data_IF_594747288789
#
_entry.id   IF_594747288789
#
_cell.length_a   1.000
_cell.length_b   1.000
_cell.length_c   1.000
_cell.angle_alpha   90.00
_cell.angle_beta   90.00
_cell.angle_gamma   90.00
#
_symmetry.space_group_name_H-M   'P 1'
#
loop_
_entity.id
_entity.type
_entity.pdbx_description
1 polymer ?
#
# COMPACT_ATOMS: atom_id res chain seq x y z
N UNK A 1 -13.45 -19.83 22.74
CA UNK A 1 -12.69 -20.59 21.57
C UNK A 1 -13.84 -19.84 20.98
N UNK A 2 -13.61 -18.86 19.87
CA UNK A 2 -14.44 -19.15 18.79
C UNK A 2 -14.03 -19.73 17.96
N UNK A 3 -14.54 -21.13 17.28
CA UNK A 3 -14.43 -21.36 16.57
C UNK A 3 -14.14 -20.82 14.90
N UNK A 4 -13.04 -20.50 14.39
CA UNK A 4 -13.08 -19.75 12.92
C UNK A 4 -13.87 -20.90 11.71
N UNK A 5 -14.98 -20.19 11.65
CA UNK A 5 -15.71 -21.10 10.75
C UNK A 5 -15.45 -20.61 9.63
N UNK A 6 -13.91 -19.88 9.23
CA UNK A 6 -13.26 -19.21 8.53
C UNK A 6 -12.90 -20.34 7.59
N UNK A 7 -13.65 -20.53 6.08
CA UNK A 7 -12.73 -21.07 4.66
C UNK A 7 -11.38 -20.55 4.58
N UNK A 8 -10.97 -21.27 4.53
CA UNK A 8 -9.51 -21.19 4.78
C UNK A 8 -8.74 -20.96 3.06
N UNK A 9 -8.03 -19.44 2.79
CA UNK A 9 -7.59 -19.48 1.85
C UNK A 9 -6.70 -20.78 1.18
N UNK A 10 -7.27 -20.90 -0.27
CA UNK A 10 -6.15 -21.76 -0.86
C UNK A 10 -5.91 -21.43 -1.88
N UNK A 11 -4.61 -21.73 -2.88
CA UNK A 11 -3.37 -21.46 -3.45
C UNK A 11 -3.44 -22.49 -4.51
N UNK A 12 -3.14 -21.90 -5.53
CA UNK A 12 -3.28 -22.86 -7.19
C UNK A 12 -2.36 -22.06 -7.91
N UNK A 13 -1.20 -22.66 -8.71
CA UNK A 13 -0.63 -22.10 -9.98
C UNK A 13 -1.09 -23.05 -10.95
N UNK A 14 -1.52 -21.69 -12.21
CA UNK A 14 -2.27 -22.32 -13.55
C UNK A 14 -1.13 -22.83 -14.64
N UNK A 15 -1.52 -23.59 -14.94
CA UNK A 15 -1.22 -24.26 -16.39
C UNK A 15 0.55 -23.08 -16.77
N UNK A 16 -0.07 -22.00 -16.83
CA UNK A 16 1.34 -20.89 -17.89
C UNK A 16 1.86 -20.43 -16.48
N UNK A 17 2.10 -21.08 -15.24
CA UNK A 17 2.35 -20.44 -13.98
C UNK A 17 1.98 -18.94 -12.96
N UNK A 18 0.61 -18.58 -13.59
CA UNK A 18 0.17 -17.48 -13.08
C UNK A 18 -0.11 -18.07 -11.85
N UNK A 19 0.01 -17.52 -10.56
CA UNK A 19 -0.30 -17.83 -8.97
C UNK A 19 -1.73 -17.40 -8.62
N UNK A 20 -2.41 -18.38 -8.33
CA UNK A 20 -4.17 -17.83 -7.47
C UNK A 20 -4.00 -18.48 -6.23
N UNK A 21 -4.86 -17.06 -5.32
CA UNK A 21 -5.16 -17.25 -3.80
C UNK A 21 -6.42 -17.47 -4.34
N UNK A 22 -7.54 -18.36 -3.93
CA UNK A 22 -8.89 -18.07 -3.61
C UNK A 22 -9.09 -18.20 -1.76
N UNK A 23 -10.23 -17.08 -1.28
CA UNK A 23 -10.56 -17.57 0.12
C UNK A 23 -11.98 -17.94 -0.26
N UNK A 24 -12.84 -18.57 -0.11
CA UNK A 24 -14.31 -18.96 -0.06
C UNK A 24 -15.09 -18.12 1.30
N UNK A 25 -16.14 -17.46 0.58
CA UNK A 25 -16.56 -17.17 2.22
C UNK A 25 -18.30 -17.19 1.97
N UNK A 26 -19.27 -16.58 3.14
CA UNK A 26 -20.75 -16.64 2.96
C UNK A 26 -20.67 -15.30 2.77
N UNK A 27 -22.01 -14.79 2.20
CA UNK A 27 -23.05 -14.07 1.67
C UNK A 27 -23.11 -13.78 0.20
N UNK A 28 -23.22 -12.47 -0.36
CA UNK A 28 -23.47 -12.46 -1.95
C UNK A 28 -22.52 -11.54 -2.61
N UNK A 29 -21.88 -10.79 -1.54
CA UNK A 29 -20.60 -9.60 -1.98
C UNK A 29 -19.48 -10.41 -2.52
N UNK A 30 -18.72 -10.29 -3.61
CA UNK A 30 -17.45 -11.00 -3.67
C UNK A 30 -16.24 -9.98 -4.47
N UNK A 31 -15.20 -10.41 -4.10
CA UNK A 31 -13.94 -9.62 -4.99
C UNK A 31 -13.06 -10.64 -5.28
N UNK A 32 -12.30 -9.61 -6.36
CA UNK A 32 -11.19 -10.22 -7.21
C UNK A 32 -10.66 -9.00 -7.73
N UNK A 33 -9.19 -9.76 -8.13
CA UNK A 33 -8.16 -8.51 -9.04
C UNK A 33 -7.42 -9.41 -9.48
N UNK A 34 -6.41 -8.82 -10.28
CA UNK A 34 -5.09 -9.06 -10.60
C UNK A 34 -3.82 -7.91 -9.91
N UNK A 35 -2.60 -8.78 -8.99
CA UNK A 35 -1.76 -7.67 -8.68
C UNK A 35 -0.26 -7.80 -9.32
N UNK A 36 0.28 -7.20 -9.99
CA UNK A 36 1.63 -7.00 -10.46
C UNK A 36 3.14 -6.62 -9.30
N UNK A 37 3.84 -7.11 -9.67
CA UNK A 37 5.21 -6.36 -8.83
C UNK A 37 5.64 -5.49 -9.46
N UNK A 38 5.05 -4.33 -9.94
CA UNK A 38 5.52 -3.11 -10.64
C UNK A 38 5.13 -2.01 -9.96
N UNK A 39 5.47 -1.17 -9.44
CA UNK A 39 4.92 0.45 -9.03
C UNK A 39 5.55 1.30 -9.47
N UNK A 40 6.03 2.50 -9.28
CA UNK A 40 6.65 3.71 -9.38
C UNK A 40 8.46 3.24 -9.05
N UNK A 41 8.63 2.34 -8.26
CA UNK A 41 10.39 1.88 -7.91
C UNK A 41 10.85 1.53 -9.00
N UNK A 42 9.30 0.85 -10.32
CA UNK A 42 10.05 0.02 -11.50
C UNK A 42 10.71 0.99 -13.08
N UNK A 43 9.97 2.14 -12.50
CA UNK A 43 9.54 3.01 -13.53
C UNK A 43 11.24 3.53 -14.10
N UNK A 44 12.22 3.58 -13.48
CA UNK A 44 13.36 3.66 -13.59
C UNK A 44 13.84 5.51 -13.65
N UNK A 45 14.51 6.07 -14.81
CA UNK A 45 14.07 7.29 -15.48
C UNK A 45 12.81 8.06 -15.89
N UNK A 46 11.72 6.90 -15.81
CA UNK A 46 11.19 7.17 -16.60
C UNK A 46 9.48 7.65 -15.40
N UNK A 47 9.69 8.45 -14.28
CA UNK A 47 9.10 8.30 -13.25
C UNK A 47 7.88 8.95 -13.69
N UNK A 48 6.60 8.10 -13.06
CA UNK A 48 5.10 8.30 -14.04
C UNK A 48 4.27 7.37 -14.26
N UNK A 49 5.64 6.03 -15.33
CA UNK A 49 5.18 5.40 -16.04
C UNK A 49 3.93 4.56 -15.39
N UNK A 50 4.45 3.90 -14.29
CA UNK A 50 3.87 2.93 -13.51
C UNK A 50 2.37 3.38 -13.56
N UNK A 51 1.86 4.40 -12.83
CA UNK A 51 0.82 5.37 -12.61
C UNK A 51 -0.18 5.75 -13.99
N UNK A 52 1.15 5.88 -14.72
CA UNK A 52 0.13 6.50 -16.09
C UNK A 52 -0.50 5.08 -16.63
N UNK A 53 0.24 4.00 -17.28
CA UNK A 53 0.14 2.44 -17.67
C UNK A 53 -0.78 1.98 -16.76
N UNK A 54 -1.80 2.52 -15.55
CA UNK A 54 -3.14 2.07 -14.89
C UNK A 54 -4.04 2.57 -15.78
N UNK A 55 -3.84 4.58 -15.71
CA UNK A 55 -4.84 5.29 -15.93
C UNK A 55 -5.30 4.32 -17.84
N UNK A 56 -3.89 4.34 -18.34
CA UNK A 56 -4.34 3.82 -19.72
C UNK A 56 -4.75 2.25 -19.90
N UNK A 57 -5.20 1.92 -19.03
CA UNK A 57 -5.20 0.10 -19.17
C UNK A 57 -6.83 0.41 -19.05
N UNK A 58 -7.60 1.55 -18.79
CA UNK A 58 -8.92 1.70 -18.52
C UNK A 58 -9.41 2.29 -20.30
N UNK A 59 -8.36 2.47 -21.11
CA UNK A 59 -8.69 3.57 -22.06
C UNK A 59 -8.83 2.88 -23.38
N UNK A 60 -8.68 1.16 -23.68
CA UNK A 60 -9.20 0.56 -24.64
C UNK A 60 -8.41 -0.48 -23.82
N UNK A 61 -9.44 -1.83 -24.71
CA UNK A 61 -8.66 -3.46 -24.73
C UNK A 61 -8.70 -3.74 -26.24
N UNK A 62 -8.19 -4.88 -26.58
CA UNK A 62 -8.49 -5.74 -27.64
C UNK A 62 -9.70 -6.18 -28.04
N UNK A 63 -10.59 -6.07 -27.00
CA UNK A 63 -11.84 -5.81 -26.98
C UNK A 63 -13.36 -5.30 -27.10
N UNK A 64 -12.81 -3.99 -26.16
CA UNK A 64 -13.55 -2.86 -25.79
C UNK A 64 -13.01 -1.88 -25.62
N UNK A 65 -13.71 -0.20 -25.92
CA UNK A 65 -13.57 1.28 -25.87
C UNK A 65 -13.44 1.02 -24.60
N UNK A 66 -12.93 2.82 -23.87
CA UNK A 66 -13.02 3.35 -22.60
C UNK A 66 -14.76 2.86 -22.05
N UNK A 67 -15.31 3.57 -22.53
CA UNK A 67 -17.30 3.47 -22.23
C UNK A 67 -17.32 2.13 -21.82
N UNK A 68 -16.97 0.62 -22.86
CA UNK A 68 -17.67 -0.39 -21.96
C UNK A 68 -17.00 -1.02 -21.51
N UNK A 69 -15.87 -0.58 -21.01
CA UNK A 69 -15.12 -0.95 -19.77
C UNK A 69 -15.56 -0.40 -18.65
N UNK A 70 -15.84 0.96 -18.42
CA UNK A 70 -16.41 1.96 -17.53
C UNK A 70 -17.38 1.06 -17.16
N UNK A 71 -18.39 0.87 -18.22
CA UNK A 71 -20.35 0.38 -17.81
C UNK A 71 -19.80 -0.93 -17.44
N UNK A 72 -19.13 -2.09 -17.45
CA UNK A 72 -19.40 -3.34 -17.90
C UNK A 72 -19.74 -4.01 -16.08
N UNK A 73 -19.14 -3.44 -15.19
CA UNK A 73 -19.35 -3.49 -13.99
C UNK A 73 -20.57 -2.45 -13.40
N UNK A 74 -20.59 -1.65 -13.43
CA UNK A 74 -21.41 -0.28 -13.09
C UNK A 74 -22.64 -0.70 -13.70
N UNK A 75 -23.17 -1.32 -14.48
CA UNK A 75 -24.79 -1.34 -15.22
C UNK A 75 -25.26 -3.00 -14.30
N UNK A 76 -23.98 -3.22 -13.46
CA UNK A 76 -24.86 -4.45 -12.23
C UNK A 76 -24.56 -4.17 -10.98
N UNK A 77 -23.97 -2.92 -10.95
CA UNK A 77 -23.94 -2.52 -9.73
C UNK A 77 -22.81 -3.05 -8.75
N UNK A 78 -21.21 -3.39 -9.53
CA UNK A 78 -20.92 -4.01 -9.05
C UNK A 78 -19.24 -2.37 -9.50
N UNK A 79 -18.05 -2.45 -8.84
CA UNK A 79 -17.37 -1.67 -8.96
C UNK A 79 -15.70 -2.06 -9.57
N UNK A 80 -15.10 -1.20 -10.08
CA UNK A 80 -14.03 -1.38 -10.69
C UNK A 80 -12.88 -0.53 -10.40
N UNK A 81 -11.85 -0.66 -9.95
CA UNK A 81 -10.83 0.22 -8.86
C UNK A 81 -9.19 -0.51 -9.84
N UNK A 82 -8.33 0.51 -9.52
CA UNK A 82 -7.34 0.28 -9.47
C UNK A 82 -6.93 1.30 -8.60
N UNK A 83 -5.48 1.02 -8.41
CA UNK A 83 -4.61 1.74 -7.60
C UNK A 83 -2.72 1.39 -7.86
N UNK A 84 -2.03 2.54 -7.94
CA UNK A 84 -0.22 1.85 -8.32
C UNK A 84 -0.27 2.33 -6.97
N UNK A 85 0.77 1.81 -6.08
CA UNK A 85 1.93 2.19 -5.07
C UNK A 85 3.48 2.05 -5.54
N UNK A 86 4.06 2.28 -5.01
CA UNK A 86 5.65 2.40 -4.77
C UNK A 86 6.42 0.82 -5.97
N UNK A 87 5.52 -0.29 -5.06
CA UNK A 87 6.38 -1.76 -5.55
C UNK A 87 4.81 -2.30 -6.25
N UNK A 88 4.09 -2.10 -6.08
CA UNK A 88 2.40 -2.63 -7.10
C UNK A 88 1.70 -1.93 -7.60
N UNK A 89 0.83 -2.28 -8.68
CA UNK A 89 -0.14 -2.34 -9.15
C UNK A 89 -1.56 -3.33 -9.11
N UNK A 90 -2.56 -2.68 -8.46
CA UNK A 90 -3.55 -3.77 -8.52
C UNK A 90 -4.37 -2.89 -9.29
N UNK A 91 -5.42 -3.57 -10.04
CA UNK A 91 -6.37 -3.94 -10.75
C UNK A 91 -7.82 -4.99 -10.01
N UNK A 92 -8.81 -4.16 -9.72
CA UNK A 92 -10.07 -4.94 -8.80
C UNK A 92 -11.03 -4.75 -9.48
N UNK A 93 -12.26 -5.56 -9.02
CA UNK A 93 -13.70 -5.49 -8.81
C UNK A 93 -14.22 -5.74 -7.71
N UNK A 94 -15.03 -5.07 -7.16
CA UNK A 94 -15.99 -5.32 -6.10
C UNK A 94 -17.62 -5.48 -6.32
N UNK A 95 -18.37 -6.77 -6.47
CA UNK A 95 -19.70 -7.05 -7.01
C UNK A 95 -20.15 -7.89 -6.37
N UNK A 96 -21.55 -8.48 -6.95
CA UNK A 96 -22.31 -9.69 -6.37
C UNK A 96 -21.49 -11.16 -7.33
N UNK A 97 -22.02 -11.89 -5.68
CA UNK A 97 -21.38 -13.37 -6.87
C UNK A 97 -21.92 -13.98 -8.77
N UNK A 98 -23.07 -13.51 -8.77
CA UNK A 98 -24.00 -13.76 -10.12
C UNK A 98 -22.83 -13.16 -11.33
N UNK A 99 -22.43 -11.80 -10.88
CA UNK A 99 -21.34 -11.31 -12.08
C UNK A 99 -19.95 -11.47 -11.55
N UNK A 100 -19.37 -13.02 -11.15
CA UNK A 100 -18.43 -13.15 -10.85
C UNK A 100 -17.47 -13.29 -11.98
N UNK A 101 -18.15 -14.15 -12.86
CA UNK A 101 -17.44 -14.43 -14.58
C UNK A 101 -17.21 -13.15 -15.23
N UNK A 102 -18.34 -12.32 -14.85
CA UNK A 102 -18.32 -10.72 -15.81
C UNK A 102 -16.83 -10.08 -14.97
N UNK A 103 -16.79 -9.95 -13.98
CA UNK A 103 -15.43 -9.62 -13.11
C UNK A 103 -14.26 -9.84 -13.00
N UNK A 104 -14.16 -11.31 -13.49
CA UNK A 104 -12.76 -11.64 -13.78
C UNK A 104 -12.64 -11.75 -15.16
N UNK A 105 -13.80 -12.09 -16.20
CA UNK A 105 -13.17 -11.70 -17.38
C UNK A 105 -12.67 -10.40 -17.98
N UNK A 106 -13.13 -9.25 -17.00
CA UNK A 106 -12.89 -7.80 -17.31
C UNK A 106 -11.64 -7.74 -16.72
N UNK A 107 -11.11 -7.92 -15.67
CA UNK A 107 -10.05 -7.76 -14.73
C UNK A 107 -9.00 -8.46 -15.62
N UNK A 108 -9.23 -9.65 -16.25
CA UNK A 108 -8.14 -10.17 -16.86
C UNK A 108 -8.14 -9.24 -18.26
N UNK A 109 -9.22 -9.24 -19.15
CA UNK A 109 -8.63 -8.15 -20.49
C UNK A 109 -8.48 -7.24 -20.20
N UNK A 110 -8.86 -5.99 -18.73
CA UNK A 110 -7.76 -4.65 -18.47
C UNK A 110 -5.98 -5.23 -18.44
N UNK A 111 -6.06 -5.85 -17.53
CA UNK A 111 -4.36 -6.45 -17.33
C UNK A 111 -3.82 -7.15 -18.28
N UNK A 112 -4.15 -8.09 -19.27
CA UNK A 112 -3.04 -8.24 -20.37
C UNK A 112 -3.25 -8.08 -21.53
N UNK A 113 -4.31 -7.16 -21.79
CA UNK A 113 -5.09 -6.88 -23.61
C UNK A 113 -5.15 -5.31 -23.16
N UNK A 114 -5.06 -4.41 -22.45
CA UNK A 114 -4.40 -3.37 -23.00
C UNK A 114 -3.87 -2.89 -23.88
N UNK A 115 -4.23 -1.98 -24.50
CA UNK A 115 -4.17 -1.67 -26.27
C UNK A 115 -3.40 -0.23 -25.89
N UNK A 116 -3.60 0.45 -24.81
CA UNK A 116 -2.99 1.72 -24.88
C UNK A 116 -3.23 2.99 -26.11
N UNK A 117 -4.37 3.25 -26.38
CA UNK A 117 -5.22 4.21 -27.94
C UNK A 117 -4.45 5.05 -28.04
N UNK A 118 -3.53 5.59 -28.80
CA UNK A 118 -2.93 6.77 -29.40
C UNK A 118 -4.04 7.95 -29.38
N UNK A 119 -4.47 7.99 -29.01
CA UNK A 119 -5.93 9.10 -29.78
C UNK A 119 -6.66 9.68 -28.70
N UNK A 120 -6.06 8.17 -27.70
CA UNK A 120 -6.28 9.12 -26.03
C UNK A 120 -5.46 9.29 -24.99
N UNK A 121 -4.08 9.20 -25.39
CA UNK A 121 -2.74 9.21 -24.79
C UNK A 121 -2.77 10.42 -24.08
N UNK A 122 -2.61 11.75 -24.97
CA UNK A 122 -2.70 13.13 -24.98
C UNK A 122 -3.25 13.35 -23.99
N UNK A 123 -5.19 13.15 -24.12
CA UNK A 123 -5.64 13.46 -23.05
C UNK A 123 -5.53 12.92 -21.66
N UNK A 124 -5.21 11.78 -21.67
CA UNK A 124 -4.85 11.09 -20.44
C UNK A 124 -3.62 11.59 -19.43
N UNK A 125 -2.49 11.95 -20.57
CA UNK A 125 -1.28 12.84 -20.07
C UNK A 125 -1.57 14.30 -19.28
N UNK A 126 -2.38 14.84 -19.84
CA UNK A 126 -3.18 16.16 -19.26
C UNK A 126 -3.95 15.92 -17.95
N UNK A 127 -4.32 15.11 -18.27
CA UNK A 127 -5.59 14.41 -16.72
C UNK A 127 -4.44 14.33 -15.63
N UNK A 128 -3.67 13.90 -15.52
CA UNK A 128 -2.16 13.14 -14.80
C UNK A 128 -1.49 14.10 -14.43
N UNK A 129 -1.70 15.59 -15.55
CA UNK A 129 -0.80 16.83 -14.87
C UNK A 129 -1.92 17.78 -14.31
N UNK A 130 -2.95 17.37 -14.59
CA UNK A 130 -3.84 18.17 -13.06
C UNK A 130 -3.80 17.46 -12.31
N UNK A 131 -3.87 16.35 -12.37
CA UNK A 131 -3.70 15.65 -10.88
C UNK A 131 -2.45 15.91 -10.11
N UNK A 132 -1.12 15.58 -10.75
CA UNK A 132 -0.59 16.71 -10.46
C UNK A 132 -0.30 17.89 -9.41
N UNK A 133 -1.05 18.40 -10.00
CA UNK A 133 -1.22 20.34 -9.86
C UNK A 133 -2.07 20.49 -8.75
N UNK A 134 -3.21 19.12 -9.08
CA UNK A 134 -4.20 19.25 -7.35
C UNK A 134 -2.91 18.43 -6.41
N UNK A 135 -2.70 17.96 -6.42
CA UNK A 135 -1.55 17.37 -5.84
C UNK A 135 -0.83 18.06 -4.99
N UNK A 136 -0.17 18.91 -5.73
CA UNK A 136 0.86 20.00 -5.08
C UNK A 136 0.56 21.26 -4.36
N UNK A 137 -1.16 21.27 -4.69
CA UNK A 137 -2.10 22.16 -4.27
C UNK A 137 -2.59 22.16 -2.68
N UNK A 138 -1.83 20.72 -1.76
CA UNK A 138 -2.52 19.68 -0.98
C UNK A 138 -1.06 19.36 0.08
N UNK A 139 -0.74 20.79 0.65
CA UNK A 139 0.10 20.33 0.94
C UNK A 139 0.82 19.17 2.76
N UNK A 140 -0.65 18.76 2.74
CA UNK A 140 -0.86 17.37 3.97
C UNK A 140 -0.56 16.24 3.26
N UNK A 141 -0.85 16.11 1.89
CA UNK A 141 -0.43 14.98 0.69
C UNK A 141 1.28 15.52 0.28
N UNK A 142 1.54 16.71 0.00
CA UNK A 142 2.77 16.76 -0.81
C UNK A 142 4.33 16.75 -0.08
N UNK A 143 3.38 16.16 1.26
CA UNK A 143 4.71 16.47 2.60
C UNK A 143 5.17 14.99 2.30
N UNK A 144 4.27 14.22 2.72
CA UNK A 144 5.12 13.05 2.64
C UNK A 144 6.25 12.61 1.35
N UNK A 145 5.67 12.89 -0.02
CA UNK A 145 6.51 12.71 -1.36
C UNK A 145 7.79 13.21 -1.08
N UNK A 146 7.23 14.37 -0.40
CA UNK A 146 8.95 15.14 -0.42
C UNK A 146 9.42 15.04 0.74
N UNK A 147 9.33 13.97 2.00
CA UNK A 147 9.78 13.55 2.87
C UNK A 147 10.35 12.27 2.02
N UNK A 148 9.63 11.48 0.99
CA UNK A 148 10.39 10.26 0.80
C UNK A 148 11.46 10.56 -0.25
N UNK A 149 11.05 11.91 -0.92
CA UNK A 149 12.12 12.36 -1.67
C UNK A 149 13.72 12.32 -1.09
N UNK A 150 13.64 13.21 -0.09
CA UNK A 150 14.84 13.77 0.97
C UNK A 150 15.27 12.30 1.15
N UNK A 151 14.57 11.65 2.63
CA UNK A 151 14.87 10.60 2.76
C UNK A 151 15.05 9.34 2.13
N UNK A 152 14.93 9.05 0.93
CA UNK A 152 15.62 8.19 -0.10
C UNK A 152 16.58 8.72 -1.24
N UNK A 153 17.57 9.64 -0.96
CA UNK A 153 17.25 10.52 -2.11
C UNK A 153 18.18 9.53 -3.21
N UNK A 154 18.04 10.05 -4.14
CA UNK A 154 18.97 9.34 -5.44
C UNK A 154 18.66 7.46 -5.31
N UNK A 155 17.42 7.59 -5.16
CA UNK A 155 16.84 5.95 -4.94
C UNK A 155 14.99 6.07 -5.73
N UNK A 156 14.73 4.69 -6.04
CA UNK A 156 13.34 5.54 -6.73
C UNK A 156 12.03 5.20 -5.67
N UNK A 157 12.57 4.53 -4.29
CA UNK A 157 11.47 5.09 -3.67
C UNK A 157 11.39 6.36 -3.09
N UNK A 158 12.35 7.13 -3.70
CA UNK A 158 12.08 8.74 -3.32
C UNK A 158 11.71 9.08 -4.49
N UNK A 159 11.14 8.32 -6.00
CA UNK A 159 10.01 9.15 -6.78
C UNK A 159 9.08 9.12 -6.52
N UNK A 160 8.10 10.14 -7.17
CA UNK A 160 6.91 10.43 -6.61
C UNK A 160 6.40 9.01 -7.69
N UNK A 161 4.77 8.78 -6.98
CA UNK A 161 4.28 7.97 -7.97
C UNK A 161 3.74 8.34 -9.12
N UNK A 162 3.13 9.56 -9.05
CA UNK A 162 2.68 10.28 -10.36
C UNK A 162 3.66 10.90 -11.00
N UNK A 163 5.10 10.84 -10.88
CA UNK A 163 6.28 11.38 -11.62
C UNK A 163 6.00 13.16 -10.97
N UNK A 164 6.75 13.26 -12.40
CA UNK A 164 7.24 14.96 -12.22
C UNK A 164 6.43 15.77 -13.81
N UNK A 165 6.02 16.68 -13.62
CA UNK A 165 5.47 17.49 -15.36
C UNK A 165 6.49 17.06 -16.17
N UNK A 166 7.73 17.39 -15.83
CA UNK A 166 8.77 17.06 -16.60
C UNK A 166 9.27 15.85 -17.29
N UNK A 167 8.97 14.59 -16.39
CA UNK A 167 9.01 13.42 -16.75
C UNK A 167 7.63 12.83 -17.43
N UNK A 168 6.26 13.15 -16.96
CA UNK A 168 4.97 12.92 -17.74
C UNK A 168 5.25 13.35 -18.96
N UNK A 169 5.51 14.57 -19.22
CA UNK A 169 5.62 15.33 -20.57
C UNK A 169 6.41 14.56 -21.54
N UNK A 170 7.91 13.86 -21.07
CA UNK A 170 8.84 12.84 -21.55
C UNK A 170 8.34 11.39 -21.80
N UNK A 171 7.18 10.97 -21.50
CA UNK A 171 6.60 9.85 -21.79
C UNK A 171 6.41 9.09 -22.93
N UNK A 172 6.77 8.31 -23.17
CA UNK A 172 5.89 8.02 -24.84
C UNK A 172 4.91 6.72 -24.35
N UNK A 173 3.82 6.45 -25.57
CA UNK A 173 3.36 5.52 -25.63
C UNK A 173 3.92 4.31 -26.00
N UNK A 174 4.91 4.24 -26.59
CA UNK A 174 5.88 3.24 -27.01
C UNK A 174 6.98 2.18 -25.83
N UNK A 175 7.32 3.48 -24.71
CA UNK A 175 7.83 3.04 -23.75
C UNK A 175 6.72 2.57 -22.67
N UNK A 176 5.29 3.13 -22.92
CA UNK A 176 4.46 2.37 -21.62
C UNK A 176 4.36 0.89 -22.22
N UNK A 177 4.09 0.76 -23.92
CA UNK A 177 3.88 -1.06 -24.66
C UNK A 177 5.23 -1.68 -24.13
N UNK A 178 6.29 -1.32 -24.06
CA UNK A 178 7.29 -1.93 -23.29
C UNK A 178 7.33 -1.86 -21.79
N UNK A 179 7.03 -1.28 -21.24
CA UNK A 179 7.34 -1.22 -19.60
C UNK A 179 6.03 -2.33 -19.32
N UNK A 180 4.94 -2.44 -19.74
CA UNK A 180 3.73 -3.54 -19.70
C UNK A 180 3.80 -4.65 -20.00
N UNK A 181 4.81 -5.12 -21.43
CA UNK A 181 4.88 -6.17 -21.80
C UNK A 181 6.24 -6.89 -20.87
N UNK A 182 7.01 -5.84 -20.36
CA UNK A 182 8.05 -6.31 -19.52
C UNK A 182 7.33 -6.96 -17.93
N UNK A 183 7.02 -5.98 -17.49
CA UNK A 183 6.48 -6.19 -16.10
C UNK A 183 5.19 -7.02 -15.68
N UNK A 184 3.91 -6.79 -17.06
CA UNK A 184 2.74 -7.30 -16.89
C UNK A 184 3.20 -9.15 -17.27
N UNK A 185 3.83 -9.86 -16.47
CA UNK A 185 4.03 -11.32 -16.76
C UNK A 185 3.26 -12.36 -16.03
N UNK A 186 3.06 -13.56 -16.54
CA UNK A 186 2.58 -14.65 -15.75
C UNK A 186 3.58 -14.82 -14.25
N UNK A 187 4.15 -14.81 -14.28
CA UNK A 187 5.63 -15.00 -13.41
C UNK A 187 5.34 -13.52 -12.16
N UNK A 188 5.09 -12.69 -12.62
CA UNK A 188 5.40 -11.32 -12.14
C UNK A 188 4.21 -10.84 -11.54
N UNK A 189 3.08 -11.82 -11.81
CA UNK A 189 1.66 -10.87 -11.61
C UNK A 189 0.53 -12.40 -10.53
N UNK A 190 -0.18 -11.66 -9.17
CA UNK A 190 -0.71 -13.03 -8.74
C UNK A 190 -2.23 -12.34 -9.19
N UNK A 191 -3.09 -13.30 -9.26
CA UNK A 191 -4.86 -13.22 -9.01
C UNK A 191 -4.94 -13.79 -7.25
N UNK A 192 -6.26 -12.93 -7.11
CA UNK A 192 -6.88 -13.28 -6.13
C UNK A 192 -8.34 -13.17 -5.99
N UNK A 193 -8.85 -13.88 -5.01
CA UNK A 193 -10.42 -13.51 -4.91
C UNK A 193 -10.85 -14.17 -3.53
N UNK A 194 -11.82 -13.27 -3.06
CA UNK A 194 -12.91 -13.72 -1.94
C UNK A 194 -14.46 -13.90 -2.92
N UNK A 195 -14.70 -15.21 -2.44
CA UNK A 195 -15.85 -14.96 -3.48
C UNK A 195 -16.77 -16.56 -2.61
N UNK A 196 -17.77 -16.29 -2.34
CA UNK A 196 -18.89 -17.86 -2.02
C UNK A 196 -18.69 -18.51 -3.06
N UNK A 197 -17.93 -18.96 -3.86
CA UNK A 197 -18.20 -19.93 -4.96
C UNK A 197 -16.98 -20.90 -4.22
N UNK A 198 -17.04 -21.82 -5.02
CA UNK A 198 -15.97 -23.40 -4.42
C UNK A 198 -15.04 -23.47 -5.12
N UNK A 199 -13.22 -23.28 -4.47
CA UNK A 199 -12.19 -23.13 -5.02
C UNK A 199 -12.02 -23.46 -6.32
N UNK A 200 -12.53 -25.19 -6.47
CA UNK A 200 -12.52 -25.72 -8.12
C UNK A 200 -13.25 -24.89 -9.06
N UNK A 201 -14.29 -24.42 -9.30
CA UNK A 201 -15.29 -23.37 -10.04
C UNK A 201 -14.04 -21.85 -10.27
N UNK A 202 -13.16 -21.71 -9.21
CA UNK A 202 -12.93 -20.60 -9.24
C UNK A 202 -11.54 -20.44 -10.09
N UNK A 203 -10.76 -21.99 -9.84
CA UNK A 203 -9.73 -22.24 -10.95
C UNK A 203 -10.29 -22.43 -11.88
N UNK A 204 -11.27 -23.29 -12.26
CA UNK A 204 -11.63 -23.58 -13.82
C UNK A 204 -11.89 -22.23 -14.27
N UNK A 205 -12.55 -21.37 -13.74
CA UNK A 205 -13.13 -20.22 -14.16
C UNK A 205 -11.56 -19.04 -14.51
N UNK A 206 -10.13 -19.23 -13.63
CA UNK A 206 -9.24 -18.90 -14.00
C UNK A 206 -8.48 -19.42 -14.94
N UNK A 207 -8.68 -20.85 -15.42
CA UNK A 207 -7.69 -21.73 -15.98
C UNK A 207 -8.45 -20.91 -17.37
N UNK A 208 -9.97 -20.87 -18.23
CA UNK A 208 -10.36 -20.28 -18.96
C UNK A 208 -9.77 -18.85 -18.93
N UNK A 209 -9.90 -18.17 -18.67
CA UNK A 209 -9.56 -16.68 -18.82
C UNK A 209 -8.10 -16.12 -18.56
N UNK A 210 -7.18 -17.00 -18.02
CA UNK A 210 -6.23 -16.74 -17.58
C UNK A 210 -4.93 -17.50 -17.98
N UNK A 211 -5.28 -18.82 -18.30
CA UNK A 211 -4.37 -20.07 -18.31
C UNK A 211 -3.83 -20.38 -20.05
N UNK A 212 -4.88 -19.58 -20.76
CA UNK A 212 -4.34 -19.27 -22.24
C UNK A 212 -3.29 -18.42 -22.71
N UNK A 213 -3.04 -17.39 -21.27
CA UNK A 213 -2.03 -16.41 -21.79
C UNK A 213 -0.49 -16.75 -21.99
N UNK A 214 0.50 -16.24 -23.05
CA UNK A 214 1.69 -17.21 -22.41
C UNK A 214 2.44 -17.06 -21.45
N UNK A 215 2.93 -17.95 -21.17
CA UNK A 215 4.12 -17.82 -20.35
C UNK A 215 5.20 -16.67 -20.44
N UNK A 216 5.29 -15.60 -18.98
CA UNK A 216 5.84 -14.63 -19.06
C UNK A 216 7.06 -15.08 -18.05
N UNK A 217 8.56 -14.78 -17.97
CA UNK A 217 8.93 -15.09 -17.14
C UNK A 217 8.88 -13.51 -15.73
N UNK A 218 9.35 -13.56 -14.97
CA UNK A 218 9.66 -12.81 -13.92
C UNK A 218 10.59 -11.37 -14.30
N UNK A 219 10.17 -10.18 -14.94
CA UNK A 219 11.52 -8.93 -14.93
C UNK A 219 12.48 -9.82 -14.14
N UNK A 220 14.02 -9.66 -14.42
CA UNK A 220 14.77 -9.56 -13.69
C UNK A 220 14.74 -8.16 -13.34
N UNK A 221 14.53 -7.94 -11.94
CA UNK A 221 14.67 -6.42 -11.60
C UNK A 221 16.29 -6.46 -11.63
N UNK A 222 16.60 -5.03 -12.55
CA UNK A 222 18.19 -4.91 -12.23
C UNK A 222 18.40 -4.47 -11.23
N UNK A 223 20.17 -4.93 -10.75
CA UNK A 223 20.22 -4.47 -9.24
C UNK A 223 19.78 -3.90 -8.34
N UNK A 224 18.72 -3.99 -7.63
CA UNK A 224 18.09 -3.30 -6.57
C UNK A 224 19.25 -3.12 -5.86
N UNK A 225 19.97 -1.67 -6.02
CA UNK A 225 20.66 -0.96 -5.12
C UNK A 225 19.75 -0.94 -3.65
N UNK A 226 20.15 -1.32 -2.69
CA UNK A 226 19.59 -1.42 -1.49
C UNK A 226 19.57 0.43 -0.90
N UNK A 227 18.03 0.78 -1.06
CA UNK A 227 18.68 2.36 -0.50
C UNK A 227 19.10 2.75 0.63
N UNK A 228 19.86 3.77 0.96
CA UNK A 228 20.46 4.01 1.79
C UNK A 228 19.85 4.90 1.99
N UNK A 229 18.76 5.10 3.33
CA UNK A 229 18.10 6.27 4.11
C UNK A 229 18.86 7.49 4.60
N UNK A 230 18.95 8.05 4.34
CA UNK A 230 19.25 9.78 5.01
C UNK A 230 18.40 9.74 6.28
N UNK A 231 19.18 9.68 7.61
CA UNK A 231 19.23 9.99 8.91
C UNK A 231 19.28 11.34 9.55
N UNK A 232 18.71 11.71 10.19
CA UNK A 232 19.18 12.94 11.16
C UNK A 232 18.94 14.26 10.45
N UNK A 233 18.27 14.19 9.35
CA UNK A 233 18.30 15.63 8.79
C UNK A 233 16.61 16.30 9.60
N UNK A 234 17.15 17.92 9.80
CA UNK A 234 15.58 18.66 9.77
C UNK A 234 15.65 19.82 8.71
N UNK A 235 14.39 19.60 7.75
CA UNK A 235 14.53 20.49 6.61
C UNK A 235 12.89 21.03 7.19
N UNK A 236 13.47 22.37 6.62
CA UNK A 236 12.01 23.74 6.73
C UNK A 236 12.06 23.84 5.23
N UNK A 237 10.80 23.74 4.51
CA UNK A 237 10.16 24.20 3.63
C UNK A 237 9.03 25.46 3.66
N UNK A 238 9.40 26.79 2.95
CA UNK A 238 7.90 27.80 2.89
C UNK A 238 7.55 27.09 1.70
N UNK A 239 6.15 27.24 2.34
CA UNK A 239 4.50 26.29 1.19
C UNK A 239 3.60 27.50 1.74
N UNK A 240 3.68 28.85 2.01
CA UNK A 240 2.60 29.67 2.24
C UNK A 240 1.44 28.63 2.49
N UNK A 241 1.46 28.15 3.59
CA UNK A 241 0.20 27.11 4.29
C UNK A 241 -0.46 27.97 5.48
N UNK A 242 -1.58 27.70 5.63
CA UNK A 242 -1.90 28.15 6.84
C UNK A 242 -1.74 27.65 8.20
N UNK A 243 -1.67 26.61 8.09
CA UNK A 243 -1.26 25.56 9.50
C UNK A 243 0.29 25.07 8.95
N UNK A 244 1.64 24.71 9.63
CA UNK A 244 2.72 23.88 9.98
C UNK A 244 2.14 22.62 9.49
N UNK A 245 2.62 21.91 8.66
CA UNK A 245 2.80 20.20 8.23
C UNK A 245 4.19 19.56 8.18
N UNK A 246 3.89 18.88 9.56
CA UNK A 246 5.58 18.26 9.77
C UNK A 246 5.32 16.56 9.48
N UNK A 247 6.15 15.95 9.15
CA UNK A 247 6.34 14.66 9.47
C UNK A 247 8.26 14.46 9.78
N UNK A 248 7.94 13.26 10.56
CA UNK A 248 9.23 13.00 11.62
C UNK A 248 9.24 11.49 11.58
N UNK A 249 10.32 10.78 10.45
CA UNK A 249 10.45 9.40 10.23
C UNK A 249 11.48 8.74 10.49
N UNK A 250 12.23 7.75 10.24
CA UNK A 250 13.12 6.80 10.34
C UNK A 250 12.77 5.58 9.70
N UNK A 251 13.93 5.20 9.02
CA UNK A 251 14.30 3.81 8.86
C UNK A 251 13.92 2.75 9.43
N UNK A 252 13.00 1.72 9.36
CA UNK A 252 12.26 0.38 9.43
C UNK A 252 12.10 -0.34 9.03
N UNK A 253 11.42 -1.78 9.44
CA UNK A 253 11.81 -2.90 8.83
C UNK A 253 11.24 -3.55 7.18
N UNK A 254 12.02 -4.19 6.89
CA UNK A 254 11.57 -4.74 5.49
C UNK A 254 10.27 -5.70 5.54
N UNK A 255 9.69 -5.95 4.46
CA UNK A 255 8.26 -6.74 4.29
C UNK A 255 9.00 -8.54 4.25
N UNK A 256 9.93 -8.61 4.57
CA UNK A 256 10.52 -9.67 4.94
C UNK A 256 10.94 -10.24 6.11
N UNK A 257 11.52 -9.16 6.66
CA UNK A 257 11.51 -9.20 8.48
C UNK A 257 10.49 -9.21 9.62
N UNK A 258 10.77 -9.93 10.40
CA UNK A 258 9.66 -10.44 11.54
C UNK A 258 9.68 -9.14 11.91
N UNK A 259 10.34 -8.52 12.83
CA UNK A 259 10.48 -7.51 13.37
C UNK A 259 9.39 -6.82 12.85
N UNK A 260 9.02 -6.11 11.64
CA UNK A 260 7.71 -5.35 11.32
C UNK A 260 6.60 -5.77 12.12
N UNK A 261 6.30 -6.79 12.19
CA UNK A 261 4.89 -7.11 13.04
C UNK A 261 5.05 -6.57 14.25
N UNK A 262 6.08 -6.74 14.95
CA UNK A 262 6.32 -5.76 16.46
C UNK A 262 6.60 -4.19 16.23
N UNK A 263 6.75 -3.59 14.93
CA UNK A 263 6.46 -2.37 15.42
C UNK A 263 5.42 -1.81 14.78
N UNK A 264 4.48 -2.71 13.93
CA UNK A 264 3.14 -2.55 13.48
C UNK A 264 2.12 -2.24 15.24
N UNK A 265 2.63 -3.55 15.80
CA UNK A 265 2.08 -2.79 17.32
C UNK A 265 2.58 -2.14 18.02
N UNK A 266 3.72 -1.55 18.36
CA UNK A 266 3.95 -0.13 18.61
C UNK A 266 3.69 1.01 17.71
N UNK A 267 3.53 0.74 16.83
CA UNK A 267 2.99 1.99 15.90
C UNK A 267 1.40 2.34 16.04
N UNK A 268 0.39 1.13 16.35
CA UNK A 268 -0.61 1.20 17.01
C UNK A 268 -0.67 1.79 18.15
N UNK A 269 0.17 1.37 19.30
CA UNK A 269 0.46 1.96 20.77
C UNK A 269 0.29 3.84 20.67
N UNK A 270 1.13 3.84 19.73
CA UNK A 270 2.16 5.77 19.44
C UNK A 270 1.01 6.64 18.68
N UNK A 271 0.63 6.26 17.51
CA UNK A 271 -0.29 7.29 17.02
C UNK A 271 -1.35 6.46 15.66
N UNK A 272 -1.53 4.80 16.09
CA UNK A 272 -2.36 4.20 15.90
C UNK A 272 -3.80 4.69 15.57
N UNK A 273 -5.12 4.26 15.03
CA UNK A 273 -6.45 4.63 14.47
C UNK A 273 -7.38 4.99 15.96
N UNK A 274 -6.78 4.58 16.85
CA UNK A 274 -7.36 4.72 18.31
C UNK A 274 -7.05 5.83 18.68
N UNK A 275 -8.51 7.06 19.09
CA UNK A 275 -8.41 7.99 19.70
C UNK A 275 -7.70 8.29 21.22
N UNK A 276 -6.84 6.61 22.05
CA UNK A 276 -6.70 6.56 22.98
C UNK A 276 -4.81 6.05 22.78
N UNK A 277 -4.24 6.80 21.27
CA UNK A 277 -3.04 6.36 21.08
C UNK A 277 -2.12 7.53 21.87
N UNK A 278 -0.91 7.06 22.16
CA UNK A 278 0.06 8.05 23.09
C UNK A 278 0.21 9.53 22.24
N UNK A 279 0.22 9.38 21.18
CA UNK A 279 -0.31 10.69 20.47
C UNK A 279 -0.95 11.93 20.08
N UNK A 280 -2.08 11.07 19.91
CA UNK A 280 -3.19 11.57 19.82
C UNK A 280 -3.86 12.24 21.59
N UNK A 281 -3.98 11.32 22.51
CA UNK A 281 -3.56 11.93 23.74
C UNK A 281 -3.16 12.97 24.15
N UNK A 282 -1.66 12.64 23.87
CA UNK A 282 -0.65 13.83 24.71
C UNK A 282 -0.93 15.00 23.42
N UNK A 283 -0.73 15.37 22.35
CA UNK A 283 -0.92 16.49 21.55
C UNK A 283 -2.30 16.79 21.27
N UNK A 284 -3.51 16.18 21.22
CA UNK A 284 -4.99 16.47 20.93
C UNK A 284 -5.28 16.87 21.85
N UNK A 285 -5.68 15.48 22.87
CA UNK A 285 -6.79 15.48 23.93
C UNK A 285 -6.15 16.27 25.03
N UNK A 286 -4.98 16.13 25.45
CA UNK A 286 -3.92 16.86 26.59
C UNK A 286 -3.89 18.47 26.25
N UNK A 287 -3.45 18.58 25.33
CA UNK A 287 -2.18 20.04 24.64
C UNK A 287 -2.97 20.38 24.07
N UNK A 288 -4.11 20.20 23.13
CA UNK A 288 -5.17 21.22 22.42
C UNK A 288 -4.55 21.45 21.05
N UNK A 289 -2.90 21.01 20.85
CA UNK A 289 -1.79 21.09 19.44
C UNK A 289 -2.35 21.06 18.22
N UNK A 290 -2.93 19.83 18.10
CA UNK A 290 -3.02 19.47 16.88
C UNK A 290 -4.49 18.94 16.42
N UNK A 291 -5.30 18.79 15.42
CA UNK A 291 -6.55 18.65 14.76
C UNK A 291 -6.46 16.86 14.62
N UNK A 292 -5.05 16.26 14.29
CA UNK A 292 -4.73 14.80 13.81
C UNK A 292 -3.29 15.13 14.19
N UNK A 293 -3.25 13.59 14.74
CA UNK A 293 -2.01 13.11 14.53
C UNK A 293 -1.60 11.84 14.01
N UNK A 294 -1.05 11.19 13.05
CA UNK A 294 -1.13 9.89 12.92
C UNK A 294 0.65 9.47 13.17
N UNK A 295 0.46 8.05 12.97
CA UNK A 295 2.28 7.26 13.08
C UNK A 295 1.81 6.13 12.07
N UNK A 296 2.70 5.93 11.01
CA UNK A 296 2.24 5.00 9.88
C UNK A 296 4.03 4.34 9.65
N UNK A 297 3.43 2.93 9.09
CA UNK A 297 4.54 1.99 8.64
C UNK A 297 4.53 1.21 7.40
N UNK A 298 5.01 1.73 6.95
CA UNK A 298 5.47 1.64 4.83
C UNK A 298 6.40 0.72 5.25
N UNK A 299 6.06 -1.21 5.37
CA UNK A 299 7.58 -1.82 4.37
C UNK A 299 7.18 -2.30 3.09
N UNK A 300 8.99 -2.13 2.19
CA UNK A 300 9.20 -2.32 0.91
C UNK A 300 9.80 -3.73 1.28
N UNK A 301 10.45 -4.18 -0.21
CA UNK A 301 10.72 -5.26 -0.08
C UNK A 301 12.09 -5.57 0.66
N UNK A 302 12.94 -4.43 0.39
CA UNK A 302 14.59 -4.49 1.03
C UNK A 302 14.78 -3.29 2.13
N UNK A 303 13.81 -2.71 2.63
CA UNK A 303 13.64 -1.58 4.03
C UNK A 303 12.25 -1.21 4.30
N UNK A 304 12.01 -0.25 4.93
CA UNK A 304 11.10 0.15 5.41
C UNK A 304 11.10 1.78 5.90
N UNK A 305 9.97 2.14 6.34
CA UNK A 305 10.04 3.54 6.65
C UNK A 305 8.68 3.97 7.40
N UNK A 306 9.05 4.24 9.17
CA UNK A 306 8.31 4.43 9.60
C UNK A 306 7.74 6.23 9.93
N UNK A 307 6.67 6.42 10.12
CA UNK A 307 6.61 8.27 9.79
C UNK A 307 5.71 8.81 10.66
N UNK A 308 5.66 9.50 11.81
CA UNK A 308 4.52 10.57 12.48
C UNK A 308 4.24 11.52 11.43
N UNK A 309 3.01 11.74 11.36
CA UNK A 309 2.72 12.97 10.69
C UNK A 309 1.75 14.20 11.79
N UNK A 310 1.71 15.57 11.66
CA UNK A 310 0.43 16.12 12.19
C UNK A 310 0.60 17.55 11.45
N UNK A 311 -0.60 18.13 11.79
CA UNK A 311 -0.80 19.66 11.47
C UNK A 311 -0.78 20.34 12.47
N UNK A 312 -0.52 21.50 12.82
CA UNK A 312 -0.23 22.30 13.62
C UNK A 312 -0.38 23.98 13.33
N UNK A 313 -0.12 24.70 14.57
CA UNK A 313 -0.35 26.26 14.43
C UNK A 313 1.25 26.54 14.34
N UNK A 314 1.93 26.96 13.34
CA UNK A 314 3.72 27.23 12.77
C UNK A 314 4.24 27.68 14.47
N UNK A 315 3.59 28.19 15.47
CA UNK A 315 4.26 28.83 16.59
C UNK A 315 4.01 27.39 17.17
N UNK A 316 3.44 26.07 17.34
CA UNK A 316 3.53 25.50 18.32
C UNK A 316 4.23 23.94 17.59
N UNK A 317 5.11 23.88 16.60
CA UNK A 317 5.54 23.21 16.25
C UNK A 317 6.64 22.25 16.89
N UNK A 318 7.75 23.62 17.73
CA UNK A 318 8.60 23.20 18.69
C UNK A 318 7.94 22.14 19.65
N UNK A 319 6.94 22.68 20.52
CA UNK A 319 6.35 22.00 21.39
C UNK A 319 5.33 20.72 20.98
N UNK A 320 5.14 20.42 19.78
CA UNK A 320 4.87 19.40 19.31
C UNK A 320 5.76 18.20 18.94
N UNK A 321 6.92 18.73 18.30
CA UNK A 321 8.23 17.82 18.26
C UNK A 321 8.73 17.60 19.97
N UNK A 322 8.69 18.18 20.67
CA UNK A 322 8.84 18.05 22.06
C UNK A 322 8.16 16.76 22.84
N UNK A 323 6.43 16.48 22.51
CA UNK A 323 5.84 16.00 22.86
C UNK A 323 5.84 14.68 22.20
N UNK A 324 6.00 15.00 20.94
CA UNK A 324 6.41 13.55 19.93
C UNK A 324 7.51 12.93 20.73
N UNK A 325 8.74 13.76 20.76
CA UNK A 325 10.15 12.91 21.07
C UNK A 325 9.70 12.32 22.63
N UNK A 326 9.05 13.21 23.43
CA UNK A 326 8.79 12.24 25.01
C UNK A 326 8.33 11.03 24.74
N UNK A 327 7.05 11.04 23.79
CA UNK A 327 6.64 9.41 24.08
C UNK A 327 7.47 8.62 23.30
N UNK A 328 8.04 8.96 21.85
CA UNK A 328 8.96 8.20 21.28
C UNK A 328 10.25 7.36 22.45
N UNK A 329 10.66 8.60 22.93
CA UNK A 329 11.90 8.33 24.31
C UNK A 329 11.49 7.47 25.49
N UNK A 330 10.03 7.39 25.52
CA UNK A 330 9.62 6.39 26.98
C UNK A 330 9.48 5.46 25.98
N UNK A 331 8.80 5.19 24.96
CA UNK A 331 8.99 3.61 24.45
C UNK A 331 9.88 3.01 24.63
N UNK A 332 11.34 3.51 23.91
CA UNK A 332 12.53 3.01 24.10
C UNK A 332 13.17 2.98 25.77
N UNK A 333 12.63 3.71 26.93
CA UNK A 333 13.31 3.81 27.91
C UNK A 333 12.51 2.16 28.62
N UNK A 334 11.11 2.79 28.70
CA UNK A 334 10.13 2.03 29.71
C UNK A 334 9.71 0.85 28.95
N UNK A 335 9.66 -0.02 29.64
CA UNK A 335 9.25 -1.31 28.82
C UNK A 335 7.76 -1.03 29.33
N UNK A 336 6.32 -1.46 28.41
CA UNK A 336 5.11 -1.55 29.06
C UNK A 336 4.87 -2.56 30.36
N UNK A 337 4.51 -1.95 30.78
CA UNK A 337 3.39 -2.59 32.00
C UNK A 337 2.97 -3.91 31.32
N UNK A 338 2.39 -4.86 32.31
CA UNK A 338 1.40 -6.14 31.94
C UNK A 338 0.34 -5.71 31.64
N UNK A 339 -0.35 -4.85 32.40
CA UNK A 339 -1.37 -4.14 32.32
C UNK A 339 -1.70 -3.37 31.11
N UNK A 340 -0.19 -2.58 30.10
CA UNK A 340 -0.69 -1.99 29.24
C UNK A 340 -0.71 -2.91 28.08
N UNK A 341 0.48 -3.87 28.39
CA UNK A 341 0.95 -4.85 27.30
C UNK A 341 -0.49 -5.82 26.77
N UNK A 342 -1.14 -5.89 27.92
CA UNK A 342 -3.12 -7.29 27.75
C UNK A 342 -3.86 -6.40 26.89
N UNK A 343 -3.76 -4.90 27.52
CA UNK A 343 -5.01 -3.72 26.62
C UNK A 343 -4.77 -3.29 25.61
N UNK A 344 -3.76 -3.51 25.29
CA UNK A 344 -3.16 -3.02 23.94
C UNK A 344 -2.80 -4.45 23.21
N UNK A 345 -2.17 -5.58 23.14
CA UNK A 345 -3.35 -6.45 22.58
C UNK A 345 -4.62 -6.95 22.20
N UNK A 346 -5.24 -6.39 23.10
CA UNK A 346 -6.61 -6.78 22.74
C UNK A 346 -7.48 -5.75 22.37
N UNK A 347 -6.83 -4.62 22.18
CA UNK A 347 -7.07 -3.90 21.71
C UNK A 347 -6.78 -3.50 19.85
N UNK A 348 -5.71 -4.53 19.84
CA UNK A 348 -4.81 -4.46 18.14
C UNK A 348 -5.70 -5.33 17.87
N UNK A 349 -5.93 -6.78 18.70
CA UNK A 349 -6.59 -8.39 18.49
C UNK A 349 -8.49 -7.87 17.73
N UNK A 350 -8.80 -6.89 18.64
CA UNK A 350 -10.15 -6.23 18.06
C UNK A 350 -10.26 -5.65 16.74
N UNK A 351 -8.94 -4.88 16.37
CA UNK A 351 -8.84 -4.11 15.23
C UNK A 351 -8.72 -4.80 14.03
N UNK A 352 -7.93 -5.63 14.07
CA UNK A 352 -7.45 -7.01 13.66
C UNK A 352 -8.75 -7.59 12.81
N UNK A 353 -9.48 -7.87 14.06
CA UNK A 353 -10.71 -8.95 13.52
C UNK A 353 -11.73 -8.16 12.41
N UNK A 354 -12.08 -6.33 12.90
CA UNK A 354 -13.19 -5.89 12.62
C UNK A 354 -12.54 -5.44 11.08
N UNK A 355 -11.17 -5.33 10.88
CA UNK A 355 -11.02 -5.17 9.72
C UNK A 355 -10.54 -6.00 8.43
N UNK A 356 -10.74 -7.41 8.90
CA UNK A 356 -10.69 -8.70 8.01
C UNK A 356 -11.96 -8.74 8.11
N UNK A 357 -13.10 -8.20 8.75
CA UNK A 357 -14.26 -8.21 7.76
C UNK A 357 -14.33 -7.47 7.01
N UNK A 358 -13.91 -6.16 6.41
CA UNK A 358 -13.77 -5.46 5.25
C UNK A 358 -13.04 -6.70 4.36
N UNK A 359 -14.29 -6.95 3.22
CA UNK A 359 -13.55 -7.71 2.19
C UNK A 359 -12.43 -7.08 1.50
N UNK A 360 -12.58 -6.06 0.68
CA UNK A 360 -12.25 -5.10 -0.16
C UNK A 360 -10.59 -5.24 0.77
N UNK A 361 -10.40 -4.77 1.56
CA UNK A 361 -8.84 -4.99 2.45
C UNK A 361 -8.01 -6.12 2.72
N UNK A 362 -9.51 -7.36 2.85
CA UNK A 362 -9.26 -8.48 3.13
C UNK A 362 -8.11 -8.92 1.98
N UNK A 363 -9.16 -8.79 1.19
CA UNK A 363 -8.93 -9.37 -0.61
C UNK A 363 -7.28 -9.23 -1.03
N UNK A 364 -7.51 -7.28 -1.20
CA UNK A 364 -6.32 -6.99 -1.62
C UNK A 364 -4.75 -7.54 -0.35
N UNK A 365 -5.08 -7.28 0.80
CA UNK A 365 -3.73 -8.26 1.22
C UNK A 365 -3.70 -9.81 1.20
N UNK A 366 -4.75 -10.35 0.21
CA UNK A 366 -4.19 -11.47 -0.27
C UNK A 366 -3.57 -11.69 -0.78
N UNK A 367 -3.73 -10.89 -1.90
CA UNK A 367 -2.70 -10.36 -3.15
C UNK A 367 -1.57 -10.15 -3.20
N UNK A 368 -1.23 -9.63 -2.15
CA UNK A 368 -0.10 -9.12 -1.90
C UNK A 368 0.70 -10.05 -1.14
N UNK A 369 -0.43 -10.57 -0.15
CA UNK A 369 0.93 -12.29 0.61
C UNK A 369 0.97 -13.34 -0.60
N UNK A 370 0.55 -13.49 -1.62
CA UNK A 370 0.56 -14.60 -2.40
C UNK A 370 1.63 -13.60 -3.20
N UNK A 371 1.53 -12.68 -3.76
CA UNK A 371 2.80 -11.97 -4.54
C UNK A 371 3.97 -11.85 -3.96
N UNK A 372 4.14 -12.08 -2.22
CA UNK A 372 5.63 -11.71 -2.24
C UNK A 372 5.67 -12.70 -1.33
N UNK A 373 4.87 -13.55 -0.54
CA UNK A 373 5.32 -14.85 0.40
C UNK A 373 4.92 -16.18 -0.24
N UNK A 374 4.37 -16.12 -1.22
CA UNK A 374 3.43 -17.45 -1.68
C UNK A 374 2.85 -18.33 -0.80
N UNK A 375 2.19 -17.77 0.14
CA UNK A 375 1.03 -17.77 1.42
C UNK A 375 0.07 -16.56 1.48
N UNK A 376 -0.28 -17.01 2.62
CA UNK A 376 -1.60 -16.29 3.40
C UNK A 376 -1.62 -16.57 4.99
N UNK A 377 -0.90 -15.80 5.77
CA UNK A 377 -1.34 -15.97 7.39
C UNK A 377 -3.08 -16.22 8.22
N UNK A 378 -3.07 -17.12 8.39
CA UNK A 378 -4.55 -16.94 8.65
C UNK A 378 -4.54 -15.76 10.25
N UNK A 379 -5.61 -15.44 10.44
CA UNK A 379 -6.11 -14.55 11.70
C UNK A 379 -5.20 -15.17 13.01
N UNK A 380 -5.07 -16.43 13.54
CA UNK A 380 -4.69 -17.20 14.02
C UNK A 380 -3.23 -16.70 14.39
N UNK A 381 -2.39 -17.48 12.75
CA UNK A 381 -0.98 -17.12 12.58
C UNK A 381 -0.76 -15.57 13.34
N UNK A 382 -1.50 -14.74 12.56
CA UNK A 382 -1.13 -13.57 13.06
C UNK A 382 -0.92 -13.18 14.39
N UNK A 383 -1.93 -13.46 14.99
CA UNK A 383 -2.76 -13.12 16.45
C UNK A 383 -0.94 -14.36 17.23
N UNK A 384 -0.84 -14.95 16.88
CA UNK A 384 0.26 -16.21 17.35
C UNK A 384 1.57 -15.35 17.36
N UNK A 385 1.73 -14.81 16.14
CA UNK A 385 2.81 -13.81 16.00
C UNK A 385 3.30 -12.53 16.91
N UNK A 386 2.35 -12.13 17.47
CA UNK A 386 1.96 -10.94 17.80
C UNK A 386 2.07 -11.41 19.23
N UNK A 387 1.33 -12.26 19.68
CA UNK A 387 1.94 -13.04 20.60
C UNK A 387 3.00 -13.40 21.33
N UNK A 388 4.18 -13.60 20.46
CA UNK A 388 5.67 -14.16 20.62
C UNK A 388 6.31 -12.49 20.50
N UNK A 389 5.96 -11.55 20.99
CA UNK A 389 6.18 -10.40 21.61
C UNK A 389 5.83 -10.22 23.01
N UNK A 390 7.22 -9.79 23.32
CA UNK A 390 6.94 -9.42 25.24
C UNK A 390 7.63 -8.01 25.15
N UNK A 391 6.87 -7.14 26.19
CA UNK A 391 7.48 -5.86 26.43
C UNK A 391 8.98 -5.45 26.26
N UNK A 392 9.88 -6.06 26.84
CA UNK A 392 10.79 -5.81 26.99
C UNK A 392 11.47 -6.24 24.94
N UNK A 393 11.20 -6.98 24.52
CA UNK A 393 11.32 -7.11 22.81
C UNK A 393 10.69 -6.15 21.88
N UNK A 394 9.68 -5.41 22.54
CA UNK A 394 8.97 -4.11 21.69
C UNK A 394 10.08 -3.15 22.29
N UNK A 395 10.55 -2.97 23.47
CA UNK A 395 11.30 -1.86 23.81
C UNK A 395 13.11 -1.53 23.10
N UNK A 396 13.17 -3.43 22.81
CA UNK A 396 14.25 -3.29 21.66
C UNK A 396 14.15 -2.42 20.45
N UNK A 397 12.92 -3.16 19.90
CA UNK A 397 12.63 -2.65 18.34
C UNK A 397 12.36 -1.09 19.03
N UNK A 398 11.79 -0.46 19.59
CA UNK A 398 11.54 1.07 19.53
C UNK A 398 12.97 1.96 19.47
N UNK A 399 13.50 1.74 20.42
CA UNK A 399 15.13 1.68 20.41
C UNK A 399 15.76 1.51 18.86
N UNK A 400 15.45 0.79 18.10
CA UNK A 400 15.82 0.63 17.05
C UNK A 400 15.55 1.34 16.02
N UNK A 401 14.23 1.86 16.11
CA UNK A 401 13.42 2.59 15.03
C UNK A 401 13.73 4.20 15.84
N UNK A 402 13.05 4.05 16.48
CA UNK A 402 12.71 5.49 17.34
C UNK A 402 14.08 6.72 18.02
N UNK A 403 15.33 6.17 18.04
CA UNK A 403 16.61 6.51 18.65
C UNK A 403 16.38 7.72 17.70
N UNK A 404 16.59 8.89 18.60
CA UNK A 404 16.58 10.43 18.00
C UNK A 404 17.59 10.48 16.74
N UNK A 405 18.91 9.82 17.33
CA UNK A 405 20.07 9.91 15.81
C UNK A 405 19.24 9.17 14.69
N UNK A 406 18.33 8.70 14.51
CA UNK A 406 17.46 8.08 13.30
C UNK A 406 16.62 8.87 12.52
N UNK A 407 15.76 9.72 13.80
CA UNK A 407 14.63 10.58 13.12
C UNK A 407 15.18 11.82 12.24
N UNK A 408 14.52 11.86 11.04
CA UNK A 408 14.43 12.69 10.02
C UNK A 408 13.32 13.64 10.31
N UNK A 409 13.59 14.79 9.79
CA UNK A 409 11.96 15.79 10.08
C UNK A 409 11.65 16.53 8.91
N UNK A 410 10.87 16.58 7.87
CA UNK A 410 10.29 17.55 7.17
C UNK A 410 9.39 18.14 7.81
N UNK A 411 9.39 20.12 7.69
CA UNK A 411 8.51 20.59 7.98
C UNK A 411 7.93 22.01 6.99
N UNK A 412 6.66 22.18 6.89
CA UNK A 412 6.10 22.55 5.93
C UNK A 412 5.70 24.12 6.77
N UNK A 413 5.97 25.27 6.28
CA UNK A 413 5.47 26.55 7.10
C UNK A 413 5.28 27.38 6.09
#
# INVERSE_FOLDING_TARGET
MLSSNGLTPSIHTLSNGLRLIHKPCHGTLSCCGLVVKAGSRQDGEEAGMAHFTEHMMFKGTAKRKSHQILNRMERVGGELNAYTTKEETFVYSLFLKKDYRRALELVSDLFFNATFPEDTFETERTIILDEINTYEDSPSELIFDDFDHLFYLGHPLGCRILGLPETVNALTRDDMVAFHRRQYTTQNVAFYSQAPLPFSKVVALAEHYLGSLPMGEAPKNGSSVKPIPAKGFRQVMDKDTHQAHVVCGSESFSLFEEARTGLYFLNNILGGPGMNSRLNVSMREKSGLVYSVESNVTSFTDTGLFTVYFGTDPKDVERCLTLLHKELKRLCEVPLTSLQWHAAKKQLFGQVQISAENKENSTLSMGKSLLYFNHYDSLETLIAKIEAFTPSRLRDLANQVFHPVNLSTLIYR
#
